data_IF_285295249703
#
_entry.id   IF_285295249703
#
_cell.length_a   1.000
_cell.length_b   1.000
_cell.length_c   1.000
_cell.angle_alpha   90.00
_cell.angle_beta   90.00
_cell.angle_gamma   90.00
#
_symmetry.space_group_name_H-M   'P 1'
#
loop_
_entity.id
_entity.type
_entity.pdbx_description
1 polymer ?
#
# COMPACT_ATOMS: atom_id res chain seq x y z
N UNK A 1 4.24 -13.23 -36.64
CA UNK A 1 4.99 -13.44 -34.97
C UNK A 1 3.88 -12.69 -34.30
N UNK A 2 3.40 -13.88 -33.16
CA UNK A 2 2.46 -13.72 -32.08
C UNK A 2 2.47 -12.26 -31.50
N UNK A 3 1.45 -11.53 -30.82
CA UNK A 3 1.95 -10.64 -29.72
C UNK A 3 2.19 -11.56 -28.60
N UNK A 4 2.94 -10.54 -27.90
CA UNK A 4 2.90 -10.48 -26.50
C UNK A 4 2.48 -8.96 -26.24
N UNK A 5 1.66 -8.66 -24.96
CA UNK A 5 0.80 -7.28 -24.36
C UNK A 5 2.18 -6.72 -23.34
N UNK A 6 2.75 -5.70 -23.70
CA UNK A 6 3.10 -4.72 -23.10
C UNK A 6 2.81 -5.42 -21.15
N UNK A 7 4.60 -5.31 -21.04
CA UNK A 7 4.76 -5.60 -19.77
C UNK A 7 5.06 -4.23 -18.81
N UNK A 8 4.47 -3.70 -17.79
CA UNK A 8 4.69 -2.45 -17.33
C UNK A 8 5.79 -2.97 -15.95
N UNK A 9 7.16 -3.53 -16.57
CA UNK A 9 7.85 -4.06 -15.68
C UNK A 9 8.21 -3.41 -14.46
N UNK A 10 7.80 -4.16 -12.60
CA UNK A 10 8.31 -3.03 -11.70
C UNK A 10 7.78 -1.69 -11.56
N UNK A 11 6.80 -1.21 -12.37
CA UNK A 11 5.94 -0.10 -11.66
C UNK A 11 5.24 -0.32 -10.40
N UNK A 12 4.64 0.69 -9.92
CA UNK A 12 3.92 0.00 -8.51
C UNK A 12 3.10 1.67 -8.57
N UNK A 13 2.04 1.28 -9.51
CA UNK A 13 0.81 2.78 -9.18
C UNK A 13 0.20 2.38 -7.60
N UNK A 14 0.15 3.53 -7.19
CA UNK A 14 -0.69 3.53 -5.57
C UNK A 14 -1.60 4.95 -5.66
N UNK A 15 -2.57 4.58 -4.89
CA UNK A 15 -3.86 5.49 -4.83
C UNK A 15 -3.49 5.26 -3.45
N UNK A 16 -3.12 6.11 -2.23
CA UNK A 16 -2.97 6.07 -0.68
C UNK A 16 -3.30 6.77 -0.30
N UNK A 17 -3.51 7.15 1.52
CA UNK A 17 -3.46 8.40 2.04
C UNK A 17 -2.36 8.54 3.45
N UNK A 18 -1.92 9.68 3.29
CA UNK A 18 -1.40 10.08 4.63
C UNK A 18 -1.51 11.14 5.72
N UNK A 19 -1.53 10.60 6.91
CA UNK A 19 -1.94 11.42 8.01
C UNK A 19 -1.32 13.14 7.57
N UNK A 20 -2.49 14.20 7.29
CA UNK A 20 -2.08 15.70 7.51
C UNK A 20 -1.27 15.96 8.00
N UNK A 21 -0.90 15.86 9.50
CA UNK A 21 -0.47 15.99 10.90
C UNK A 21 0.35 14.54 11.38
N UNK A 22 1.31 14.61 12.08
CA UNK A 22 1.71 13.76 12.65
C UNK A 22 1.52 13.80 14.23
N UNK A 23 -0.37 13.33 14.47
CA UNK A 23 -0.70 14.02 15.83
C UNK A 23 -0.65 12.96 16.98
N UNK A 24 -0.08 11.58 16.68
CA UNK A 24 0.42 10.88 17.14
C UNK A 24 1.93 10.49 17.17
N UNK A 25 2.68 11.15 16.25
CA UNK A 25 4.12 11.25 16.09
C UNK A 25 4.55 10.74 14.78
N UNK A 26 5.59 10.39 14.07
CA UNK A 26 5.93 10.14 12.88
C UNK A 26 5.88 8.63 12.65
N UNK A 27 5.45 8.35 11.46
CA UNK A 27 4.71 7.17 10.65
C UNK A 27 5.44 5.96 11.30
N UNK A 28 4.88 4.49 11.12
CA UNK A 28 3.51 4.38 11.07
C UNK A 28 1.94 5.12 12.43
N UNK A 29 2.97 6.09 13.30
CA UNK A 29 2.14 5.85 14.57
C UNK A 29 0.57 6.88 14.06
N UNK A 30 0.65 7.75 13.05
CA UNK A 30 -0.18 8.92 12.44
C UNK A 30 -1.35 7.92 11.54
N UNK A 31 -0.67 6.91 11.07
CA UNK A 31 -1.25 5.96 9.94
C UNK A 31 -1.12 6.44 8.87
N UNK A 32 -1.18 5.03 8.21
CA UNK A 32 -1.54 5.55 6.17
C UNK A 32 -2.66 4.38 5.81
N UNK A 33 -3.51 4.97 4.82
CA UNK A 33 -4.03 4.28 4.49
C UNK A 33 -4.10 3.85 2.67
N UNK A 34 -3.80 3.06 2.53
CA UNK A 34 -3.49 2.33 0.92
C UNK A 34 -5.04 2.13 0.59
N UNK A 35 -5.72 2.49 -0.31
CA UNK A 35 -6.82 2.63 -1.17
C UNK A 35 -6.53 1.43 -2.20
N UNK A 36 -5.52 1.19 -3.25
CA UNK A 36 -4.95 0.50 -3.40
C UNK A 36 -3.33 0.55 -4.08
N UNK A 37 -2.99 -0.19 -4.14
CA UNK A 37 -1.49 -0.54 -4.41
C UNK A 37 -1.22 -1.78 -5.48
N UNK A 38 -0.67 -1.60 -6.68
CA UNK A 38 -1.01 -2.46 -7.81
C UNK A 38 0.92 -2.84 -8.02
N UNK A 39 1.03 -4.17 -9.00
CA UNK A 39 2.00 -4.06 -9.45
C UNK A 39 1.66 -4.11 -11.44
N UNK A 40 2.24 -3.56 -11.94
CA UNK A 40 2.26 -3.26 -13.53
C UNK A 40 2.80 -5.09 -14.29
N UNK A 41 3.74 -5.29 -13.49
CA UNK A 41 4.04 -6.47 -14.08
C UNK A 41 2.67 -7.63 -14.23
N UNK A 42 2.83 -8.21 -15.37
CA UNK A 42 1.48 -8.88 -16.15
C UNK A 42 1.31 -10.15 -15.35
N UNK A 43 0.34 -10.90 -15.76
CA UNK A 43 -0.91 -12.06 -15.00
C UNK A 43 0.55 -13.41 -14.48
N UNK A 44 1.74 -13.43 -15.71
CA UNK A 44 2.43 -14.50 -15.36
C UNK A 44 3.29 -13.74 -14.12
N UNK A 45 3.21 -12.88 -13.20
CA UNK A 45 4.52 -12.61 -12.07
C UNK A 45 4.24 -13.32 -11.28
N UNK A 46 5.60 -14.15 -10.30
CA UNK A 46 5.01 -15.13 -9.97
C UNK A 46 4.65 -14.63 -7.83
N UNK A 47 5.11 -13.48 -8.24
CA UNK A 47 4.26 -12.57 -6.66
C UNK A 47 3.48 -11.20 -7.08
N UNK A 48 1.65 -12.00 -8.15
CA UNK A 48 0.67 -11.13 -7.90
C UNK A 48 1.43 -9.90 -9.13
N UNK A 49 0.74 -10.37 -9.75
CA UNK A 49 0.67 -9.24 -11.11
C UNK A 49 -0.11 -7.96 -10.92
N UNK A 50 -0.53 -7.50 -12.20
CA UNK A 50 -1.20 -6.64 -12.45
C UNK A 50 -2.92 -7.12 -12.93
N UNK A 51 -3.19 -8.70 -12.61
CA UNK A 51 -4.29 -8.86 -12.19
C UNK A 51 -4.84 -9.21 -10.94
N UNK A 52 -4.04 -8.23 -9.90
CA UNK A 52 -3.92 -8.40 -8.12
C UNK A 52 -4.50 -6.65 -7.95
N UNK A 53 -4.51 -6.46 -6.79
CA UNK A 53 -4.96 -5.56 -5.97
C UNK A 53 -4.28 -5.61 -4.50
N UNK A 54 -4.24 -4.65 -4.18
CA UNK A 54 -4.33 -4.90 -2.40
C UNK A 54 -4.72 -3.27 -1.60
N UNK A 55 -5.30 -3.39 -0.79
CA UNK A 55 -5.62 -2.19 0.12
C UNK A 55 -5.09 -2.81 1.34
N UNK A 56 -4.64 -1.97 1.74
CA UNK A 56 -3.51 -1.96 3.34
C UNK A 56 -3.51 -0.67 4.45
N UNK A 57 -3.90 -1.23 5.41
CA UNK A 57 -3.71 0.10 6.59
C UNK A 57 -2.25 -0.51 7.54
N UNK A 58 -1.36 1.11 7.41
CA UNK A 58 0.00 0.99 8.55
C UNK A 58 -0.66 1.82 9.65
N UNK A 59 -0.06 0.92 10.49
CA UNK A 59 -0.04 1.35 12.04
C UNK A 59 0.78 0.28 12.46
N UNK A 60 1.49 1.75 13.91
CA UNK A 60 1.86 1.00 15.01
C UNK A 60 3.05 1.98 15.32
N UNK A 61 3.56 1.35 16.58
CA UNK A 61 4.59 2.64 17.62
C UNK A 61 5.67 2.95 17.12
N UNK A 62 6.13 2.39 16.59
CA UNK A 62 7.74 2.09 15.47
C UNK A 62 7.42 1.74 13.81
N UNK A 63 8.46 2.14 13.27
CA UNK A 63 8.29 1.50 11.76
C UNK A 63 8.70 0.21 11.65
N UNK A 64 9.44 -0.86 12.67
CA UNK A 64 9.57 -1.69 12.86
C UNK A 64 8.54 -2.56 13.42
N UNK A 65 7.66 -2.20 13.93
CA UNK A 65 6.61 -2.57 14.93
C UNK A 65 5.07 -2.33 14.29
N UNK A 66 5.43 -2.06 12.90
CA UNK A 66 3.99 -1.64 11.89
C UNK A 66 3.36 -2.98 11.76
N UNK A 67 2.01 -2.66 11.90
CA UNK A 67 1.07 -3.91 11.98
C UNK A 67 0.42 -4.36 10.68
N UNK A 68 0.80 -3.77 9.45
CA UNK A 68 -0.13 -3.22 8.19
C UNK A 68 -0.34 -5.13 7.76
N UNK A 69 0.43 -6.29 8.34
CA UNK A 69 0.15 -7.59 8.00
C UNK A 69 -0.74 -8.02 8.50
N UNK A 70 -2.05 -7.51 9.32
CA UNK A 70 -3.38 -7.50 10.11
C UNK A 70 -3.91 -7.09 8.94
N UNK A 71 -3.77 -6.26 9.23
CA UNK A 71 -5.04 -5.40 8.07
C UNK A 71 -4.46 -5.07 6.33
N UNK A 72 -4.41 -6.19 5.57
CA UNK A 72 -4.08 -5.97 4.35
C UNK A 72 -5.25 -6.65 3.40
N UNK A 73 -5.82 -6.23 2.86
CA UNK A 73 -7.13 -6.77 1.78
C UNK A 73 -6.15 -6.69 0.49
N UNK A 74 -6.70 -8.28 -0.33
CA UNK A 74 -6.31 -9.05 -1.30
C UNK A 74 -7.63 -9.13 -2.68
N UNK A 75 -7.33 -8.90 -3.67
CA UNK A 75 -8.21 -8.95 -4.75
C UNK A 75 -7.26 -8.99 -6.08
N UNK A 76 -8.22 -10.15 -6.69
CA UNK A 76 -7.69 -10.92 -7.76
C UNK A 76 -8.85 -10.76 -8.58
N UNK A 77 -8.99 -10.97 -10.09
CA UNK A 77 -9.35 -10.64 -11.22
C UNK A 77 -8.87 -11.56 -12.41
N UNK A 78 -9.30 -13.07 -12.58
CA UNK A 78 -8.43 -14.22 -13.37
C UNK A 78 -8.81 -13.37 -14.90
N UNK A 79 -10.01 -13.03 -15.45
CA UNK A 79 -10.01 -12.78 -16.76
C UNK A 79 -9.98 -11.11 -17.29
N UNK A 80 -9.53 -10.18 -16.26
CA UNK A 80 -8.61 -8.98 -16.86
C UNK A 80 -7.13 -8.70 -15.82
N UNK A 81 -6.73 -7.35 -16.53
CA UNK A 81 -6.00 -7.13 -15.27
C UNK A 81 -6.63 -5.73 -15.63
N UNK A 82 -5.51 -4.76 -14.56
CA UNK A 82 -6.37 -3.99 -13.75
C UNK A 82 -5.24 -2.60 -14.73
N UNK A 83 -4.62 -2.97 -15.69
CA UNK A 83 -3.44 -2.05 -16.77
C UNK A 83 -4.44 -1.60 -17.91
N UNK A 84 -5.47 -2.49 -18.12
CA UNK A 84 -5.86 -2.42 -19.18
C UNK A 84 -7.14 -1.56 -19.81
N UNK A 85 -7.71 -1.11 -18.77
CA UNK A 85 -9.08 -0.22 -18.80
C UNK A 85 -9.11 0.58 -17.39
N UNK A 86 -9.64 1.31 -17.20
CA UNK A 86 -10.06 2.62 -16.15
C UNK A 86 -11.17 2.05 -15.29
N UNK A 87 -10.83 1.74 -13.85
CA UNK A 87 -11.04 1.62 -12.89
C UNK A 87 -11.50 2.30 -11.76
N UNK A 88 -12.53 2.30 -11.02
CA UNK A 88 -13.29 3.23 -9.92
C UNK A 88 -12.99 2.30 -8.84
N UNK A 89 -11.50 2.88 -8.20
CA UNK A 89 -11.47 2.61 -6.60
C UNK A 89 -11.98 3.28 -5.69
N UNK A 90 -12.92 2.97 -4.37
CA UNK A 90 -13.49 3.24 -3.63
C UNK A 90 -12.92 3.44 -2.09
N UNK A 91 -13.22 4.45 -1.55
CA UNK A 91 -12.97 4.16 0.05
C UNK A 91 -13.83 4.57 0.50
N UNK A 92 -14.17 3.71 1.73
CA UNK A 92 -15.62 4.68 2.35
C UNK A 92 -15.11 4.22 3.83
N UNK A 93 -15.02 5.27 4.71
CA UNK A 93 -14.59 5.76 6.19
C UNK A 93 -15.49 6.23 7.00
N UNK A 94 -15.88 5.70 8.29
CA UNK A 94 -16.19 6.58 9.55
C UNK A 94 -15.75 5.81 11.01
N UNK A 95 -16.35 6.56 11.75
CA UNK A 95 -16.04 5.91 12.99
C UNK A 95 -16.31 4.49 13.54
N UNK A 96 -16.94 3.63 12.47
CA UNK A 96 -17.32 2.75 12.66
C UNK A 96 -16.55 1.85 11.92
N UNK A 97 -16.22 1.83 10.78
CA UNK A 97 -15.43 1.14 9.97
C UNK A 97 -14.72 2.03 8.76
N UNK A 98 -13.80 0.66 7.84
CA UNK A 98 -13.22 1.30 6.85
C UNK A 98 -12.96 0.32 5.70
N UNK A 99 -13.41 0.55 4.50
CA UNK A 99 -13.45 -0.64 3.63
C UNK A 99 -12.86 0.09 2.12
N UNK A 100 -12.30 -0.77 1.31
CA UNK A 100 -12.04 -0.59 0.62
C UNK A 100 -12.90 -1.72 -0.94
N UNK A 101 -13.28 -0.94 -2.34
CA UNK A 101 -13.81 -1.75 -3.66
C UNK A 101 -13.41 -1.41 -4.34
N UNK A 102 -14.05 -2.23 -5.36
CA UNK A 102 -13.33 -1.85 -7.00
C UNK A 102 -14.62 -1.88 -7.98
N UNK A 103 -14.89 -1.19 -8.44
CA UNK A 103 -15.89 -0.99 -10.08
C UNK A 103 -17.48 -0.80 -8.95
N UNK A 104 -17.85 -2.21 -8.24
CA UNK A 104 -18.91 -2.36 -7.29
C UNK A 104 -18.90 -2.96 -5.85
N UNK A 105 -19.60 -2.40 -5.15
CA UNK A 105 -19.77 -2.69 -3.30
C UNK A 105 -19.37 -3.99 -3.46
N UNK A 106 -19.52 -4.80 -4.52
CA UNK A 106 -20.09 -6.49 -4.29
C UNK A 106 -18.21 -7.07 -4.39
N UNK A 107 -17.25 -6.41 -4.83
CA UNK A 107 -15.91 -6.58 -4.92
C UNK A 107 -14.91 -5.74 -4.01
N UNK A 108 -15.40 -6.41 -2.84
CA UNK A 108 -14.26 -5.89 -1.85
C UNK A 108 -13.29 -5.80 -1.56
N UNK A 109 -12.34 -5.60 -1.31
CA UNK A 109 -10.82 -5.32 -1.68
C UNK A 109 -10.73 -6.24 -0.45
N UNK A 110 -10.54 -5.03 0.75
CA UNK A 110 -11.01 -4.96 2.45
C UNK A 110 -11.66 -4.23 3.06
N UNK A 111 -12.20 -4.84 4.23
CA UNK A 111 -13.62 -4.57 5.02
C UNK A 111 -13.10 -4.33 6.81
N UNK A 112 -12.63 -3.97 7.27
CA UNK A 112 -12.41 -3.38 8.78
C UNK A 112 -13.30 -2.54 9.70
N UNK A 113 -13.88 -3.28 10.51
CA UNK A 113 -14.75 -2.57 11.33
C UNK A 113 -13.91 -2.66 12.75
N UNK A 114 -14.12 -1.15 13.34
CA UNK A 114 -13.59 -0.25 14.86
C UNK A 114 -13.67 -1.49 15.39
N UNK A 115 -13.08 -1.06 17.18
CA UNK A 115 -13.60 -1.87 18.07
C UNK A 115 -12.94 -1.10 19.05
N UNK A 116 -13.63 -0.38 19.54
CA UNK A 116 -13.24 0.41 21.03
C UNK A 116 -13.08 -0.53 22.22
N UNK A 117 -13.57 -2.16 22.14
CA UNK A 117 -13.02 -3.35 22.62
C UNK A 117 -11.47 -4.01 22.67
N UNK A 118 -11.27 -3.44 21.52
CA UNK A 118 -9.96 -3.96 20.58
C UNK A 118 -9.29 -3.22 19.18
N UNK A 119 -9.06 -1.99 20.27
CA UNK A 119 -8.20 -0.69 19.12
C UNK A 119 -6.94 -1.54 19.13
N UNK A 120 -6.39 -0.33 18.16
CA UNK A 120 -5.28 -0.92 17.18
C UNK A 120 -4.12 -1.71 18.03
N UNK A 121 -3.54 -0.76 19.06
CA UNK A 121 -2.59 -1.08 20.02
C UNK A 121 -2.98 -2.50 20.55
N UNK A 122 -3.86 -2.62 21.32
CA UNK A 122 -4.55 -4.25 21.56
C UNK A 122 -4.20 -5.01 20.60
N UNK A 123 -4.67 -4.84 19.40
CA UNK A 123 -4.48 -5.73 17.88
C UNK A 123 -2.82 -5.99 17.68
N UNK A 124 -2.15 -4.94 17.57
CA UNK A 124 -0.55 -5.26 17.76
C UNK A 124 -0.40 -6.17 17.88
N UNK A 125 -0.11 -6.31 19.40
CA UNK A 125 0.44 -7.63 20.45
C UNK A 125 1.75 -7.29 20.62
N UNK A 126 1.67 -5.83 20.72
CA UNK A 126 3.39 -5.66 21.25
C UNK A 126 4.17 -5.85 22.21
N UNK A 127 5.29 -5.93 22.31
CA UNK A 127 6.36 -6.38 23.18
C UNK A 127 5.94 -5.31 23.94
N UNK A 128 6.30 -5.68 25.62
CA UNK A 128 5.94 -4.54 26.74
C UNK A 128 6.89 -3.34 26.91
N UNK A 129 7.92 -3.91 26.15
CA UNK A 129 9.88 -2.94 26.10
C UNK A 129 10.50 -2.83 24.37
N UNK A 130 10.66 -2.10 23.67
CA UNK A 130 11.68 -2.18 22.69
C UNK A 130 12.71 -1.99 23.04
N UNK A 131 14.03 -1.85 22.38
CA UNK A 131 15.32 -1.47 22.55
C UNK A 131 15.78 -0.41 21.05
N UNK A 132 15.74 1.20 22.11
CA UNK A 132 16.49 2.78 21.24
C UNK A 132 17.15 2.73 20.50
N UNK A 133 18.19 1.60 20.37
CA UNK A 133 19.55 1.51 19.94
C UNK A 133 20.56 1.98 21.44
N UNK A 134 20.16 2.55 22.06
CA UNK A 134 21.07 2.28 23.52
C UNK A 134 20.50 1.36 25.27
N UNK A 135 19.28 1.58 25.29
CA UNK A 135 18.92 0.46 26.11
C UNK A 135 17.22 0.22 25.88
N UNK A 136 16.53 -0.42 26.71
CA UNK A 136 15.08 -1.23 27.22
C UNK A 136 14.72 -0.25 27.21
N UNK A 137 13.77 0.23 26.61
CA UNK A 137 12.50 1.04 27.10
C UNK A 137 11.33 0.62 27.11
N UNK A 138 10.74 1.32 28.00
CA UNK A 138 8.65 0.69 27.37
C UNK A 138 8.12 0.69 26.17
N UNK A 139 7.56 0.05 25.83
CA UNK A 139 7.01 1.02 24.96
C UNK A 139 5.42 1.45 25.13
N UNK A 140 5.31 2.48 25.29
CA UNK A 140 4.21 2.90 25.56
C UNK A 140 2.59 3.21 24.24
N UNK A 141 1.39 3.08 25.07
CA UNK A 141 0.73 3.18 23.32
C UNK A 141 0.52 5.06 22.84
N UNK A 142 1.03 4.82 21.59
CA UNK A 142 0.64 6.40 21.35
C UNK A 142 -0.47 6.83 21.15
N UNK A 143 -1.58 6.22 20.88
CA UNK A 143 -3.15 6.48 20.89
C UNK A 143 -3.38 6.36 21.99
N UNK A 144 -3.37 6.51 23.68
CA UNK A 144 -3.58 6.65 24.94
C UNK A 144 -4.65 7.92 25.01
N UNK A 145 -4.01 8.77 24.56
CA UNK A 145 -4.31 10.02 24.63
C UNK A 145 -6.10 10.56 23.47
N UNK A 146 -6.21 9.44 22.76
CA UNK A 146 -7.07 9.95 21.42
C UNK A 146 -8.39 9.59 21.83
N UNK A 147 -9.43 10.76 21.73
CA UNK A 147 -10.85 11.15 21.82
C UNK A 147 -11.65 9.61 21.56
N UNK A 148 -10.93 9.07 20.22
CA UNK A 148 -11.52 7.76 19.63
C UNK A 148 -10.71 6.71 19.39
N UNK A 149 -10.42 6.01 20.67
CA UNK A 149 -9.00 5.21 20.86
C UNK A 149 -9.62 3.90 20.16
N UNK A 150 -10.69 3.22 20.02
CA UNK A 150 -10.57 2.35 18.95
C UNK A 150 -10.88 2.64 17.40
N UNK A 151 -10.54 3.71 16.87
CA UNK A 151 -10.15 4.21 15.66
C UNK A 151 -9.18 4.49 15.29
N UNK A 152 -8.47 5.64 16.37
CA UNK A 152 -6.84 6.09 16.42
C UNK A 152 -5.84 4.32 15.89
N UNK A 153 -5.17 4.94 14.87
CA UNK A 153 -4.77 6.10 14.02
C UNK A 153 -5.67 6.92 13.21
N UNK A 154 -6.22 6.11 12.92
CA UNK A 154 -7.58 6.53 11.53
C UNK A 154 -8.62 7.49 12.15
N UNK A 155 -8.59 8.44 12.99
CA UNK A 155 -9.43 9.75 13.52
C UNK A 155 -9.28 10.88 13.38
N UNK A 156 -7.84 11.17 12.56
CA UNK A 156 -7.30 12.12 11.72
C UNK A 156 -7.49 12.72 10.51
N UNK A 157 -7.17 13.66 10.36
CA UNK A 157 -7.45 13.80 8.83
C UNK A 157 -6.19 13.62 7.85
N UNK A 158 -6.58 13.09 6.91
CA UNK A 158 -5.48 12.53 5.80
C UNK A 158 -5.30 13.56 4.19
N UNK A 159 -4.24 13.36 3.75
CA UNK A 159 -4.08 13.76 2.30
C UNK A 159 -4.13 12.67 1.42
N UNK A 160 -5.18 12.57 0.24
CA UNK A 160 -4.67 12.05 -1.04
C UNK A 160 -3.52 12.30 -1.53
N UNK A 161 -2.93 10.99 -1.88
CA UNK A 161 -1.52 10.86 -3.08
C UNK A 161 -1.75 9.86 -4.01
N UNK A 162 -1.71 10.36 -4.89
CA UNK A 162 -1.66 9.74 -6.15
C UNK A 162 0.09 9.79 -6.68
N UNK A 163 0.64 8.35 -7.12
CA UNK A 163 2.00 8.14 -7.61
C UNK A 163 1.80 6.90 -8.54
N UNK A 164 3.28 6.86 -9.27
CA UNK A 164 3.64 5.85 -9.44
C UNK A 164 5.07 5.49 -9.47
N UNK A 165 5.46 5.01 -8.41
CA UNK A 165 6.60 4.36 -8.00
C UNK A 165 7.79 3.22 -9.28
N UNK A 166 8.70 3.16 -9.11
CA UNK A 166 9.54 2.18 -9.75
C UNK A 166 10.21 1.04 -9.10
N UNK A 167 10.74 0.06 -9.26
CA UNK A 167 11.29 -0.31 -7.77
C UNK A 167 10.91 -0.16 -6.78
N UNK A 168 11.59 -0.82 -5.72
CA UNK A 168 11.86 -0.20 -4.56
C UNK A 168 12.93 -1.76 -3.32
N UNK A 169 13.06 -1.47 -2.06
CA UNK A 169 13.88 -2.72 -1.79
C UNK A 169 12.83 -2.68 -0.08
N UNK A 170 11.66 -2.41 -0.09
CA UNK A 170 10.88 -2.95 0.81
C UNK A 170 10.48 -4.60 0.85
N UNK A 171 10.25 -5.14 0.46
CA UNK A 171 9.88 -6.24 -0.54
C UNK A 171 8.43 -6.09 -1.40
N UNK A 172 8.04 -5.29 -1.64
CA UNK A 172 6.88 -4.80 -2.44
C UNK A 172 7.30 -5.73 -4.07
N UNK A 173 8.61 -5.63 -4.18
CA UNK A 173 8.99 -6.56 -5.54
C UNK A 173 10.06 -7.65 -4.73
N UNK A 174 9.37 -9.14 -4.30
CA UNK A 174 10.42 -9.87 -3.83
C UNK A 174 11.73 -10.35 -4.85
N UNK A 175 12.89 -10.85 -3.95
CA UNK A 175 13.63 -11.21 -4.36
C UNK A 175 13.79 -12.22 -5.12
N UNK A 176 14.48 -12.53 -5.86
CA UNK A 176 14.16 -13.76 -7.21
C UNK A 176 12.76 -14.28 -7.72
N UNK A 177 12.41 -13.30 -7.70
CA UNK A 177 10.89 -13.55 -8.60
C UNK A 177 10.71 -12.51 -10.13
N UNK A 178 10.40 -12.50 -10.78
CA UNK A 178 10.13 -12.36 -12.27
C UNK A 178 11.46 -11.62 -12.77
N UNK A 179 12.85 -12.13 -12.71
CA UNK A 179 14.03 -11.23 -13.28
C UNK A 179 14.04 -10.06 -12.58
N UNK A 180 13.77 -10.07 -11.64
CA UNK A 180 14.18 -8.60 -10.71
C UNK A 180 15.75 -8.51 -10.68
N UNK A 181 16.38 -7.30 -11.32
CA UNK A 181 17.58 -7.02 -11.31
C UNK A 181 18.79 -6.81 -9.69
N UNK A 182 18.03 -6.11 -8.79
CA UNK A 182 18.22 -5.86 -7.77
C UNK A 182 18.21 -6.76 -6.67
N UNK A 183 18.70 -6.89 -5.56
CA UNK A 183 18.25 -7.49 -4.08
C UNK A 183 18.05 -6.25 -3.36
N UNK A 184 17.12 -6.69 -2.70
CA UNK A 184 16.33 -5.58 -1.51
C UNK A 184 17.28 -4.98 -0.68
N UNK A 185 18.42 -6.05 -0.18
CA UNK A 185 19.14 -5.69 1.01
C UNK A 185 20.30 -5.55 0.52
N UNK A 186 20.73 -5.18 -0.77
CA UNK A 186 22.31 -5.10 -1.21
C UNK A 186 22.41 -3.25 -0.90
N UNK A 187 23.42 -2.94 -0.59
CA UNK A 187 23.83 -1.40 -0.60
C UNK A 187 23.77 -0.78 -2.04
N UNK A 188 23.91 -1.69 -2.90
CA UNK A 188 24.13 -1.28 -4.62
C UNK A 188 22.20 -1.12 -5.55
N UNK A 189 21.41 -1.68 -4.49
CA UNK A 189 19.92 -2.14 -5.12
C UNK A 189 19.65 -0.95 -5.78
N UNK A 190 19.71 0.18 -5.75
CA UNK A 190 19.32 1.51 -7.19
C UNK A 190 20.36 1.54 -7.90
N UNK A 191 21.47 1.23 -7.68
CA UNK A 191 22.84 1.24 -9.07
C UNK A 191 22.27 0.28 -10.17
N UNK A 192 22.19 -1.29 -8.91
CA UNK A 192 21.95 -2.70 -10.14
C UNK A 192 20.87 -2.18 -10.64
N UNK A 193 19.48 -1.92 -9.96
CA UNK A 193 18.68 -1.21 -11.20
C UNK A 193 18.88 -0.41 -12.48
N UNK A 194 19.50 0.85 -12.30
CA UNK A 194 19.76 1.57 -13.01
C UNK A 194 20.61 0.77 -14.40
N UNK A 195 21.87 0.41 -13.70
CA UNK A 195 22.23 -0.59 -14.38
C UNK A 195 21.39 -1.59 -15.72
N UNK A 196 20.88 -1.51 -15.07
CA UNK A 196 19.77 -2.96 -15.78
C UNK A 196 18.63 -2.33 -16.40
N UNK A 197 18.67 -0.98 -16.90
CA UNK A 197 17.84 -0.29 -17.76
C UNK A 197 17.35 -0.77 -19.23
N UNK A 198 18.55 -1.33 -19.78
CA UNK A 198 18.40 -1.64 -21.27
C UNK A 198 17.32 -2.72 -21.05
N UNK A 199 17.43 -3.43 -20.26
CA UNK A 199 16.59 -4.94 -19.67
C UNK A 199 14.91 -4.64 -19.60
N UNK A 200 15.07 -3.28 -18.41
CA UNK A 200 13.34 -3.20 -18.33
C UNK A 200 12.91 -2.04 -19.04
N UNK A 201 13.63 -0.86 -19.48
CA UNK A 201 13.09 0.30 -19.71
C UNK A 201 12.03 -0.28 -21.66
N UNK A 202 12.98 -1.15 -22.55
CA UNK A 202 12.12 -1.56 -23.62
C UNK A 202 10.52 -2.11 -23.32
N UNK A 203 10.49 -2.60 -21.84
CA UNK A 203 9.43 -3.59 -21.70
C UNK A 203 7.93 -2.55 -21.91
N UNK A 204 8.52 -1.26 -21.54
CA UNK A 204 7.30 -0.35 -21.16
C UNK A 204 6.58 0.32 -22.05
N UNK A 205 5.34 0.11 -22.74
CA UNK A 205 4.81 0.96 -23.47
C UNK A 205 5.50 2.13 -23.76
N UNK A 206 5.46 2.41 -25.33
CA UNK A 206 5.45 3.89 -25.66
C UNK A 206 4.94 5.20 -25.43
N UNK A 207 3.53 4.44 -25.33
CA UNK A 207 2.80 5.43 -25.20
C UNK A 207 2.90 5.87 -23.45
N UNK A 208 2.85 6.79 -23.20
CA UNK A 208 2.93 7.52 -22.25
C UNK A 208 2.37 7.05 -21.18
N UNK A 209 0.39 7.36 -21.76
CA UNK A 209 -0.63 7.16 -21.30
C UNK A 209 -0.71 5.76 -20.60
N UNK A 210 -0.19 4.72 -21.47
CA UNK A 210 -0.10 3.32 -21.06
C UNK A 210 1.18 2.94 -19.99
N UNK A 211 1.94 4.19 -19.73
CA UNK A 211 2.85 4.24 -18.55
C UNK A 211 2.95 4.65 -17.26
N UNK A 212 1.63 5.29 -17.42
CA UNK A 212 1.33 6.99 -16.41
C UNK A 212 0.50 6.17 -15.52
N UNK A 213 0.07 6.54 -14.36
CA UNK A 213 -1.39 6.56 -13.74
C UNK A 213 -1.96 7.78 -14.28
N UNK A 214 -2.79 7.27 -15.11
CA UNK A 214 -4.52 8.12 -15.74
C UNK A 214 -5.09 8.27 -14.95
N UNK A 215 -5.56 9.29 -14.66
CA UNK A 215 -6.93 9.86 -13.24
C UNK A 215 -7.62 10.10 -14.23
N UNK A 216 -8.90 9.78 -14.69
CA UNK A 216 -10.06 10.62 -15.34
C UNK A 216 -10.79 11.58 -14.17
N UNK A 217 -11.01 11.40 -13.10
CA UNK A 217 -11.32 12.00 -12.09
C UNK A 217 -11.10 11.64 -10.26
N UNK A 218 -11.12 12.49 -9.88
CA UNK A 218 -11.29 11.98 -8.20
C UNK A 218 -12.59 12.43 -7.55
N UNK A 219 -13.27 12.20 -6.55
CA UNK A 219 -14.85 12.59 -6.42
C UNK A 219 -14.59 12.60 -4.63
N UNK A 220 -14.14 13.36 -3.64
CA UNK A 220 -14.52 13.31 -1.89
C UNK A 220 -16.15 13.89 -1.45
N UNK A 221 -16.46 13.14 -0.79
CA UNK A 221 -17.94 12.80 -0.46
C UNK A 221 -17.58 12.96 1.18
N UNK A 222 -18.66 14.09 1.92
CA UNK A 222 -18.53 13.91 3.48
C UNK A 222 -20.35 13.35 3.70
N UNK A 223 -20.54 12.60 4.64
CA UNK A 223 -21.93 12.24 5.22
C UNK A 223 -22.22 13.63 5.91
N UNK A 224 -22.93 14.19 5.55
CA UNK A 224 -24.05 15.88 5.76
C UNK A 224 -24.97 14.80 7.27
#
# INVERSE_FOLDING_TARGET
MRNLPTRLFQLWGASWMLSAHDTYGPWPRSGEIDIIETRGNGPSYPAQGSDWLSSTLHWGPAPLLDGYWRTTGWWEDKHITFDEDFHTYVLEWDDKFLWTYIDSRVNQIFDFRFNAKKPFFNRGGYPPTVFNGTQQVRLDNPWAGSENPGVAPFDQSFYLILDVAVGGTNGWFPDNKGDKPWVNGAATAMRDFARAQDTWYPTWPVDPKRRSLAVDYVKMYEKC
#
